data_IF_829886292390
#
_entry.id   IF_829886292390
#
_cell.length_a   1.000
_cell.length_b   1.000
_cell.length_c   1.000
_cell.angle_alpha   90.00
_cell.angle_beta   90.00
_cell.angle_gamma   90.00
#
_symmetry.space_group_name_H-M   'P 1'
#
loop_
_entity.id
_entity.type
_entity.pdbx_description
1 polymer ?
#
# COMPACT_ATOMS: atom_id res chain seq x y z
N UNK A 1 14.09 2.18 -10.17
CA UNK A 1 15.08 1.84 -8.84
C UNK A 1 14.41 3.16 -8.01
N UNK A 2 14.11 3.02 -6.76
CA UNK A 2 13.80 4.61 -6.34
C UNK A 2 14.53 5.72 -6.03
N UNK A 3 14.75 6.98 -6.46
CA UNK A 3 15.53 7.95 -5.87
C UNK A 3 15.05 8.23 -4.44
N UNK A 4 16.18 8.59 -3.65
CA UNK A 4 16.15 9.23 -2.00
C UNK A 4 15.18 9.55 -2.21
N UNK A 5 14.59 10.73 -2.56
CA UNK A 5 13.08 11.23 -2.29
C UNK A 5 12.50 10.16 -2.70
N UNK A 6 12.12 9.52 -3.41
CA UNK A 6 10.93 8.81 -3.53
C UNK A 6 10.85 7.89 -2.17
N UNK A 7 12.12 7.19 -2.03
CA UNK A 7 12.21 6.38 -1.16
C UNK A 7 11.88 6.96 0.48
N UNK A 8 12.27 8.62 0.65
CA UNK A 8 11.95 8.79 2.04
C UNK A 8 10.29 8.86 1.68
N UNK A 9 9.51 9.68 0.68
CA UNK A 9 8.58 9.76 0.71
C UNK A 9 7.54 8.20 1.12
N UNK A 10 8.09 7.00 0.46
CA UNK A 10 7.59 5.72 0.46
C UNK A 10 7.75 5.25 1.96
N UNK A 11 9.10 5.93 2.96
CA UNK A 11 9.28 5.55 4.54
C UNK A 11 7.79 6.60 5.06
N UNK A 12 7.94 7.50 4.62
CA UNK A 12 6.81 8.59 5.68
C UNK A 12 5.65 7.69 5.19
N UNK A 13 5.13 7.48 4.40
CA UNK A 13 3.73 6.57 4.02
C UNK A 13 3.99 5.24 4.92
N UNK A 14 4.64 4.40 4.62
CA UNK A 14 4.89 3.47 4.98
C UNK A 14 4.61 3.61 6.97
N UNK A 15 5.33 4.39 7.76
CA UNK A 15 5.28 4.95 9.06
C UNK A 15 3.69 5.66 10.06
N UNK A 16 3.12 5.85 8.82
CA UNK A 16 1.39 6.08 8.20
C UNK A 16 0.85 5.18 8.94
N UNK A 17 1.14 3.97 8.64
CA UNK A 17 0.35 2.88 8.34
C UNK A 17 -0.20 2.04 9.67
N UNK A 18 0.86 2.03 10.71
CA UNK A 18 -0.59 1.21 12.00
C UNK A 18 -0.89 2.55 12.91
N UNK A 19 -0.64 3.73 12.53
CA UNK A 19 -2.05 4.71 13.21
C UNK A 19 -3.55 4.82 12.42
N UNK A 20 -3.76 4.04 11.12
CA UNK A 20 -4.38 3.67 10.53
C UNK A 20 -5.85 2.98 11.05
N UNK A 21 -7.06 2.86 11.51
CA UNK A 21 -7.93 1.93 12.04
C UNK A 21 -8.08 1.14 10.68
N UNK A 22 -8.84 0.13 10.95
CA UNK A 22 -8.96 -1.76 10.41
C UNK A 22 -9.80 -1.02 8.91
N UNK A 23 -10.53 -0.45 8.94
CA UNK A 23 -11.09 0.05 7.30
C UNK A 23 -10.24 0.91 6.48
N UNK A 24 -9.39 2.02 7.25
CA UNK A 24 -8.78 3.07 6.43
C UNK A 24 -7.61 1.91 5.74
N UNK A 25 -7.23 1.09 6.53
CA UNK A 25 -6.02 0.01 6.23
C UNK A 25 -6.09 -0.63 4.86
N UNK A 26 -7.38 -0.90 4.99
CA UNK A 26 -8.07 -2.01 3.96
C UNK A 26 -8.00 -1.14 2.97
N UNK A 27 -8.98 0.63 2.85
CA UNK A 27 -8.72 1.17 1.72
C UNK A 27 -7.63 1.58 1.35
N UNK A 28 -6.28 1.87 1.95
CA UNK A 28 -5.23 2.13 1.65
C UNK A 28 -4.67 1.06 0.76
N UNK A 29 -4.34 0.34 1.12
CA UNK A 29 -4.41 -0.96 0.28
C UNK A 29 -4.66 -1.71 -0.74
N UNK A 30 -6.00 -1.44 -1.11
CA UNK A 30 -6.40 -1.15 -2.22
C UNK A 30 -5.85 -0.34 -2.89
N UNK A 31 -5.80 0.99 -2.34
CA UNK A 31 -5.91 1.93 -3.69
C UNK A 31 -4.14 1.87 -4.07
N UNK A 32 -3.42 1.39 -3.09
CA UNK A 32 -2.02 1.29 -3.61
C UNK A 32 -1.66 0.10 -4.74
N UNK A 33 -2.42 -0.33 -4.63
CA UNK A 33 -2.00 -1.51 -5.38
C UNK A 33 -3.11 -1.32 -7.13
N UNK A 34 -4.43 -0.41 -6.80
CA UNK A 34 -4.83 0.21 -8.01
C UNK A 34 -3.77 1.20 -8.52
N UNK A 35 -3.54 1.86 -7.93
CA UNK A 35 -2.58 2.99 -8.15
C UNK A 35 -1.09 2.48 -8.68
N UNK A 36 -1.07 1.24 -8.48
CA UNK A 36 0.31 0.10 -9.49
C UNK A 36 -0.15 -0.15 -10.90
N UNK A 37 -1.64 -0.96 -10.56
CA UNK A 37 -2.07 -1.26 -11.37
C UNK A 37 -2.35 -0.20 -12.99
N UNK A 38 -2.52 1.18 -12.06
CA UNK A 38 -3.27 2.42 -13.80
C UNK A 38 -1.61 3.24 -13.63
N UNK A 39 -0.29 2.84 -12.97
CA UNK A 39 0.83 3.62 -13.13
C UNK A 39 1.04 3.77 -14.60
N UNK A 40 1.35 4.87 -15.13
CA UNK A 40 1.38 4.94 -16.83
C UNK A 40 3.30 4.77 -17.40
N UNK A 41 4.26 5.30 -16.26
CA UNK A 41 5.70 5.24 -16.66
C UNK A 41 6.35 4.66 -15.21
N UNK A 42 7.27 4.27 -15.48
CA UNK A 42 8.22 3.55 -14.77
C UNK A 42 8.91 3.72 -13.90
N UNK A 43 8.77 5.26 -13.26
CA UNK A 43 8.76 5.81 -11.77
C UNK A 43 8.09 6.22 -11.19
N UNK A 44 6.54 6.40 -11.79
CA UNK A 44 5.49 6.43 -11.10
C UNK A 44 5.15 4.88 -10.74
N UNK A 45 5.66 3.84 -11.43
CA UNK A 45 5.51 2.07 -11.21
C UNK A 45 6.01 2.35 -9.96
N UNK A 46 7.41 2.28 -9.78
CA UNK A 46 8.08 1.93 -9.01
C UNK A 46 7.65 2.32 -7.25
N UNK A 47 7.50 3.70 -7.30
CA UNK A 47 6.97 4.42 -6.08
C UNK A 47 5.29 3.88 -5.84
N UNK A 48 4.67 3.59 -6.39
CA UNK A 48 3.43 3.01 -6.56
C UNK A 48 3.17 1.46 -5.86
N UNK A 49 4.32 0.71 -6.54
CA UNK A 49 4.64 -0.53 -6.32
C UNK A 49 5.13 -0.55 -5.24
N UNK A 50 6.18 -0.01 -4.52
CA UNK A 50 6.85 0.35 -3.33
C UNK A 50 5.85 0.93 -1.75
N UNK A 51 4.87 1.52 -2.64
CA UNK A 51 3.54 1.97 -1.44
C UNK A 51 2.73 0.64 -1.54
N UNK A 52 2.31 -0.05 -2.52
CA UNK A 52 1.76 -1.33 -2.15
C UNK A 52 2.35 -2.62 -1.33
N UNK A 53 3.45 -2.52 -1.79
CA UNK A 53 4.11 -3.72 -0.73
C UNK A 53 4.11 -3.45 0.93
N UNK A 54 4.34 -1.97 1.19
CA UNK A 54 4.34 -1.62 2.27
C UNK A 54 2.67 -1.79 3.01
N UNK A 55 1.88 -1.49 2.07
CA UNK A 55 0.66 -1.84 2.62
C UNK A 55 0.40 -3.11 2.46
N UNK A 56 0.85 -4.36 2.01
CA UNK A 56 0.73 -5.78 2.06
C UNK A 56 0.98 -6.18 3.26
N UNK A 57 2.45 -5.59 3.56
CA UNK A 57 3.02 -5.77 5.25
C UNK A 57 2.18 -5.68 6.06
N UNK A 58 1.65 -4.36 6.14
CA UNK A 58 0.94 -3.99 7.18
C UNK A 58 -0.52 -4.55 7.53
N UNK A 59 -0.93 -4.56 6.07
CA UNK A 59 -2.33 -5.95 6.21
C UNK A 59 -2.09 -7.16 6.77
N UNK A 60 -0.91 -7.99 6.40
CA UNK A 60 -0.55 -9.28 6.65
C UNK A 60 -0.12 -9.35 8.16
N UNK A 61 0.47 -7.89 8.72
CA UNK A 61 0.80 -7.97 9.86
C UNK A 61 0.08 -7.92 11.31
N UNK A 62 -1.32 -7.14 10.42
CA UNK A 62 -2.51 -6.83 11.59
C UNK A 62 -3.60 -7.70 11.13
N UNK A 63 -3.91 -8.88 10.02
CA UNK A 63 -4.81 -9.76 10.09
C UNK A 63 -4.27 -10.90 9.29
N UNK A 64 -4.57 -12.17 10.01
CA UNK A 64 -3.86 -13.40 9.58
C UNK A 64 -4.74 -13.39 8.14
N UNK A 65 -5.75 -12.88 7.49
CA UNK A 65 -6.53 -13.58 6.66
C UNK A 65 -6.76 -12.08 6.01
N UNK A 66 -5.38 -11.16 5.20
CA UNK A 66 -5.66 -9.72 4.68
C UNK A 66 -6.71 -10.18 3.58
N UNK A 67 -6.34 -10.84 3.03
CA UNK A 67 -7.24 -11.30 1.32
C UNK A 67 -8.45 -11.47 1.70
N UNK A 68 -8.59 -12.21 2.67
CA UNK A 68 -10.44 -12.62 2.91
C UNK A 68 -10.43 -10.99 3.66
N UNK A 69 -10.33 -10.29 4.30
CA UNK A 69 -10.52 -8.78 4.79
C UNK A 69 -11.10 -8.42 3.30
N UNK A 70 -9.58 -7.74 2.48
CA UNK A 70 -9.80 -7.28 1.45
C UNK A 70 -10.94 -7.80 0.93
N UNK A 71 -11.49 -8.87 0.12
CA UNK A 71 -12.86 -9.10 -0.35
C UNK A 71 -13.99 -8.65 0.17
N UNK A 72 -14.21 -8.71 1.23
CA UNK A 72 -15.21 -8.73 2.09
C UNK A 72 -15.79 -6.71 1.64
N UNK A 73 -14.52 -6.14 1.74
CA UNK A 73 -14.70 -4.52 1.60
C UNK A 73 -15.09 -4.58 -0.15
N UNK A 74 -14.38 -5.12 -0.72
CA UNK A 74 -14.07 -5.31 -2.21
C UNK A 74 -13.92 -6.22 -2.80
N UNK A 75 -15.30 -6.85 -3.08
CA UNK A 75 -15.92 -7.88 -3.46
C UNK A 75 -16.04 -7.96 -5.29
#
# INVERSE_FOLDING_TARGET
MLSPVQQHAVDQFAKSLPALGDDALIDTYHQAWEGAVLAEDSDNLSKAYAKSLATEKAMRDRFPDYQGRHRLRYP
#
